data_IF_050498951273
#
_entry.id   IF_050498951273
#
_cell.length_a   1.000
_cell.length_b   1.000
_cell.length_c   1.000
_cell.angle_alpha   90.00
_cell.angle_beta   90.00
_cell.angle_gamma   90.00
#
_symmetry.space_group_name_H-M   'P 1'
#
loop_
_entity.id
_entity.type
_entity.pdbx_description
1 polymer ?
#
# COMPACT_ATOMS: atom_id res chain seq x y z
N UNK A 1 -8.55 10.63 -6.28
CA UNK A 1 -7.85 9.48 -7.11
C UNK A 1 -8.49 8.38 -7.63
N UNK A 2 -8.42 8.04 -8.46
CA UNK A 2 -8.68 6.88 -9.69
C UNK A 2 -8.56 5.48 -8.87
N UNK A 3 -8.99 4.54 -8.90
CA UNK A 3 -8.47 3.07 -8.62
C UNK A 3 -7.62 2.45 -9.54
N UNK A 4 -7.54 2.67 -10.67
CA UNK A 4 -6.61 2.16 -11.79
C UNK A 4 -5.50 3.07 -11.35
N UNK A 5 -5.56 4.39 -10.94
CA UNK A 5 -4.22 5.25 -11.01
C UNK A 5 -3.40 4.68 -9.56
N UNK A 6 -4.50 4.32 -8.58
CA UNK A 6 -4.08 4.36 -7.29
C UNK A 6 -3.36 2.48 -7.49
N UNK A 7 -3.67 2.01 -8.09
CA UNK A 7 -3.03 0.31 -8.31
C UNK A 7 -1.94 0.78 -9.14
N UNK A 8 -1.89 1.59 -10.12
CA UNK A 8 -0.52 1.35 -10.66
C UNK A 8 0.59 1.88 -9.91
N UNK A 9 0.13 3.41 -9.03
CA UNK A 9 1.31 3.87 -8.03
C UNK A 9 1.70 2.63 -7.13
N UNK A 10 0.69 1.60 -6.65
CA UNK A 10 0.77 0.85 -5.98
C UNK A 10 2.27 -0.04 -6.55
N UNK A 11 1.73 -0.77 -7.82
CA UNK A 11 2.77 -1.68 -8.58
C UNK A 11 3.92 -0.87 -8.56
N UNK A 12 4.26 0.38 -8.92
CA UNK A 12 5.52 1.09 -9.48
C UNK A 12 6.33 1.12 -7.49
N UNK A 13 5.49 0.65 -6.50
CA UNK A 13 6.17 0.58 -5.11
C UNK A 13 7.39 -0.36 -5.29
N UNK A 14 8.70 0.32 -5.29
CA UNK A 14 9.30 -1.21 -5.14
C UNK A 14 9.63 -1.75 -3.69
N UNK A 15 9.59 -2.97 -3.84
CA UNK A 15 9.74 -3.85 -3.02
C UNK A 15 8.42 -4.35 -2.56
N UNK A 16 7.21 -3.56 -2.98
CA UNK A 16 5.75 -4.40 -2.79
C UNK A 16 5.13 -5.51 -3.49
N UNK A 17 5.33 -6.45 -3.19
CA UNK A 17 4.79 -7.34 -4.04
C UNK A 17 3.40 -7.74 -3.98
N UNK A 18 2.99 -8.38 -5.14
CA UNK A 18 1.13 -8.25 -5.51
C UNK A 18 0.58 -9.17 -4.30
N UNK A 19 1.17 -10.01 -3.36
CA UNK A 19 0.45 -10.26 -2.46
C UNK A 19 -0.11 -8.81 -1.40
N UNK A 20 1.32 -8.35 -1.09
CA UNK A 20 0.82 -7.30 -0.10
C UNK A 20 -0.12 -6.22 -0.77
N UNK A 21 0.37 -6.46 -1.41
CA UNK A 21 -0.88 -5.51 -2.40
C UNK A 21 -2.74 -5.75 -2.14
N UNK A 22 -2.69 -6.74 -2.74
CA UNK A 22 -3.84 -7.50 -1.79
C UNK A 22 -4.23 -7.44 -0.62
N UNK A 23 -3.25 -7.90 0.31
CA UNK A 23 -3.64 -7.44 1.45
C UNK A 23 -3.80 -6.06 1.80
N UNK A 24 -3.47 -5.25 1.33
CA UNK A 24 -3.67 -4.07 1.34
C UNK A 24 -5.06 -3.41 0.61
N UNK A 25 -5.51 -3.94 -0.79
CA UNK A 25 -6.64 -3.59 -0.43
C UNK A 25 -7.29 -4.31 0.42
N UNK A 26 -7.65 -5.76 0.53
CA UNK A 26 -8.37 -6.28 0.85
C UNK A 26 -8.71 -5.54 2.61
N UNK A 27 -7.85 -4.89 3.21
CA UNK A 27 -8.05 -4.06 4.09
C UNK A 27 -8.72 -2.33 4.07
N UNK A 28 -8.11 -2.16 2.51
CA UNK A 28 -8.95 -1.02 2.25
C UNK A 28 -10.47 -0.80 1.45
N UNK A 29 -11.10 0.23 1.67
CA UNK A 29 -12.51 0.44 0.68
C UNK A 29 -12.36 0.33 -0.81
N UNK A 30 -10.97 1.42 -0.63
CA UNK A 30 -10.62 1.69 -2.03
C UNK A 30 -8.88 1.81 -2.60
N UNK A 31 -8.19 1.37 -2.62
CA UNK A 31 -7.18 1.49 -3.25
C UNK A 31 -6.40 2.72 -2.96
N UNK A 32 -6.97 4.18 -3.31
CA UNK A 32 -6.59 5.26 -3.09
C UNK A 32 -6.28 5.40 -1.69
N UNK A 33 -7.31 4.98 -1.01
CA UNK A 33 -7.34 5.16 0.71
C UNK A 33 -5.92 4.74 1.43
N UNK A 34 -5.03 3.79 1.24
CA UNK A 34 -4.06 3.04 0.98
C UNK A 34 -2.90 4.20 1.32
N UNK A 35 -2.55 5.14 0.86
CA UNK A 35 -2.02 6.12 0.61
C UNK A 35 -1.83 7.40 1.69
N UNK A 36 -3.15 7.04 2.48
CA UNK A 36 -3.52 8.03 3.34
C UNK A 36 -3.49 7.33 4.92
N UNK A 37 -3.06 6.11 4.46
CA UNK A 37 -2.85 5.29 5.88
C UNK A 37 -1.41 5.69 6.65
N UNK A 38 -1.60 5.50 7.80
CA UNK A 38 -0.28 5.83 8.72
C UNK A 38 0.88 5.05 8.38
N UNK A 39 2.31 4.67 8.96
CA UNK A 39 2.92 4.27 9.05
C UNK A 39 2.79 3.06 9.77
N UNK A 40 2.12 2.88 10.92
CA UNK A 40 2.01 2.24 12.17
C UNK A 40 1.19 1.20 11.33
N UNK A 41 -0.03 1.56 11.02
CA UNK A 41 -0.91 0.81 10.06
C UNK A 41 -0.81 0.08 9.01
N UNK A 42 0.46 1.26 7.93
CA UNK A 42 0.74 -0.03 6.69
C UNK A 42 1.77 -1.39 7.16
N UNK A 43 2.73 -0.72 8.49
CA UNK A 43 3.62 -1.87 9.23
C UNK A 43 2.53 -3.24 9.67
N UNK A 44 1.40 -2.83 9.99
CA UNK A 44 0.62 -3.81 10.64
C UNK A 44 -0.07 -4.72 9.47
N UNK A 45 0.19 -4.64 8.54
CA UNK A 45 -0.24 -5.11 7.43
C UNK A 45 0.11 -6.42 6.70
N UNK A 46 1.29 -5.93 7.10
CA UNK A 46 2.96 -7.01 6.47
C UNK A 46 4.16 -6.24 7.45
N UNK A 47 4.47 -7.73 8.50
CA UNK A 47 5.72 -7.58 9.29
C UNK A 47 6.76 -7.11 8.49
N UNK A 48 7.30 -7.37 7.25
CA UNK A 48 8.49 -7.10 6.47
C UNK A 48 8.03 -5.37 5.42
N UNK A 49 7.03 -4.90 5.69
CA UNK A 49 6.38 -3.81 4.95
C UNK A 49 7.32 -2.51 5.43
N UNK A 50 7.99 -2.58 5.78
CA UNK A 50 8.82 -1.12 6.72
C UNK A 50 9.43 -0.34 5.47
N UNK A 51 9.90 -1.01 4.67
CA UNK A 51 10.57 -0.46 3.37
C UNK A 51 9.77 0.19 2.41
N UNK A 52 8.19 -0.91 1.97
CA UNK A 52 7.91 -0.08 0.89
C UNK A 52 6.62 0.55 1.81
N UNK A 53 6.24 0.54 2.99
CA UNK A 53 5.26 1.23 3.68
C UNK A 53 6.24 2.75 3.88
N UNK A 54 7.13 3.04 3.94
CA UNK A 54 7.84 4.18 3.72
C UNK A 54 8.00 4.95 2.61
N UNK A 55 7.97 4.31 1.41
CA UNK A 55 7.63 4.94 0.40
C UNK A 55 6.44 5.07 -0.01
N UNK A 56 5.22 4.45 0.61
CA UNK A 56 4.11 4.43 0.41
C UNK A 56 3.47 6.21 0.86
N UNK A 57 4.34 6.35 1.68
CA UNK A 57 4.11 7.71 2.74
C UNK A 57 5.08 9.05 1.91
N UNK A 58 6.25 8.33 1.48
CA UNK A 58 6.83 9.32 0.99
C UNK A 58 6.10 10.22 -0.61
#
# INVERSE_FOLDING_TARGET
MDEADALLRLALVPGLGPITIERLIAQAGHPGEIFAWSMDRLMGVDGDAAEPARRICD
#
